data_IF_809024603774
#
_entry.id   IF_809024603774
#
_cell.length_a   1.000
_cell.length_b   1.000
_cell.length_c   1.000
_cell.angle_alpha   90.00
_cell.angle_beta   90.00
_cell.angle_gamma   90.00
#
_symmetry.space_group_name_H-M   'P 1'
#
loop_
_entity.id
_entity.type
_entity.pdbx_description
1 polymer ?
#
# COMPACT_ATOMS: atom_id res chain seq x y z
N UNK A 1 79.16 -3.56 15.52
CA UNK A 1 78.61 -3.91 14.10
C UNK A 1 77.64 -4.93 14.82
N UNK A 2 77.67 -5.57 15.69
CA UNK A 2 76.41 -7.01 15.98
C UNK A 2 75.07 -6.10 16.45
N UNK A 3 75.22 -4.94 16.95
CA UNK A 3 73.97 -4.11 18.01
C UNK A 3 73.49 -3.36 16.66
N UNK A 4 73.79 -3.15 15.86
CA UNK A 4 73.37 -2.41 15.00
C UNK A 4 71.92 -3.28 13.24
N UNK A 5 72.42 -4.89 13.05
CA UNK A 5 72.03 -5.49 12.75
C UNK A 5 70.99 -5.88 12.82
N UNK A 6 70.37 -6.06 14.39
CA UNK A 6 69.30 -6.24 14.84
C UNK A 6 68.44 -5.18 15.23
N UNK A 7 68.55 -4.25 15.23
CA UNK A 7 68.07 -2.73 14.82
C UNK A 7 67.26 -3.08 13.60
N UNK A 8 68.25 -3.03 12.33
CA UNK A 8 67.77 -2.97 11.07
C UNK A 8 66.52 -4.44 10.62
N UNK A 9 66.99 -5.46 11.55
CA UNK A 9 66.11 -6.96 11.05
C UNK A 9 64.73 -6.38 11.87
N UNK A 10 65.13 -5.69 13.19
CA UNK A 10 63.36 -5.57 13.58
C UNK A 10 62.97 -4.37 12.84
N UNK A 11 63.66 -3.19 12.30
CA UNK A 11 63.08 -2.16 11.65
C UNK A 11 62.10 -3.42 9.92
N UNK A 12 62.59 -4.29 9.60
CA UNK A 12 62.30 -4.76 8.42
C UNK A 12 60.83 -5.57 8.47
N UNK A 13 60.99 -6.00 9.50
CA UNK A 13 60.15 -6.83 9.79
C UNK A 13 58.62 -5.83 10.36
N UNK A 14 58.81 -4.92 11.08
CA UNK A 14 57.49 -3.62 10.83
C UNK A 14 56.46 -2.78 10.19
N UNK A 15 57.39 -3.13 8.17
CA UNK A 15 56.77 -3.06 7.68
C UNK A 15 55.91 -3.60 6.72
N UNK A 16 56.15 -5.06 7.11
CA UNK A 16 55.27 -6.38 6.21
C UNK A 16 54.33 -6.32 7.13
N UNK A 17 53.00 -5.55 7.80
CA UNK A 17 52.03 -6.28 8.98
C UNK A 17 50.89 -5.55 8.20
N UNK A 18 50.97 -4.62 7.34
CA UNK A 18 50.06 -3.60 6.83
C UNK A 18 48.98 -4.25 6.16
N UNK A 19 49.52 -5.09 5.14
CA UNK A 19 48.54 -6.01 4.09
C UNK A 19 48.11 -7.00 5.01
N UNK A 20 47.95 -7.76 6.43
CA UNK A 20 47.46 -8.11 6.81
C UNK A 20 46.41 -8.21 7.69
N UNK A 21 46.22 -6.86 7.79
CA UNK A 21 45.26 -6.00 8.67
C UNK A 21 44.05 -5.74 7.83
N UNK A 22 43.84 -5.24 6.05
CA UNK A 22 42.54 -4.95 5.40
C UNK A 22 42.10 -6.37 6.09
N UNK A 23 41.25 -6.35 7.13
CA UNK A 23 39.77 -6.81 7.22
C UNK A 23 38.99 -6.44 6.31
N UNK A 24 38.67 -7.17 5.21
CA UNK A 24 37.52 -7.12 4.41
C UNK A 24 35.90 -7.03 5.09
N UNK A 25 36.01 -5.52 5.35
CA UNK A 25 34.66 -5.76 6.27
C UNK A 25 33.08 -5.24 5.80
N UNK A 26 33.71 -5.90 4.10
CA UNK A 26 32.39 -6.31 3.36
C UNK A 26 31.80 -7.41 3.84
N UNK A 27 30.85 -7.46 5.40
CA UNK A 27 29.83 -8.55 5.79
C UNK A 27 28.42 -8.18 5.00
N UNK A 28 28.45 -7.35 3.86
CA UNK A 28 27.38 -7.06 3.05
C UNK A 28 27.42 -7.99 1.84
N UNK A 29 26.47 -8.54 1.04
CA UNK A 29 26.09 -8.83 -0.28
C UNK A 29 26.50 -7.89 -0.96
N UNK A 30 27.44 -8.30 -2.06
CA UNK A 30 27.52 -7.51 -3.15
C UNK A 30 26.44 -7.78 -3.90
N UNK A 31 26.78 -6.86 -5.50
CA UNK A 31 25.80 -6.81 -6.28
C UNK A 31 25.12 -8.05 -7.12
N UNK A 32 26.33 -8.60 -7.35
CA UNK A 32 26.67 -10.15 -8.04
C UNK A 32 25.96 -10.91 -7.53
N UNK A 33 26.50 -11.41 -5.89
CA UNK A 33 25.78 -12.36 -5.12
C UNK A 33 24.34 -11.96 -5.06
N UNK A 34 24.20 -10.93 -5.06
CA UNK A 34 22.93 -10.53 -4.61
C UNK A 34 21.37 -11.08 -5.55
N UNK A 35 21.65 -11.16 -6.70
CA UNK A 35 21.44 -11.68 -7.96
C UNK A 35 21.74 -13.12 -8.48
N UNK A 36 22.60 -13.50 -7.97
CA UNK A 36 23.17 -14.98 -7.94
C UNK A 36 22.10 -16.19 -7.75
N UNK A 37 21.70 -15.94 -6.47
CA UNK A 37 20.51 -16.76 -5.41
C UNK A 37 18.83 -16.52 -5.92
N UNK A 38 18.60 -16.99 -5.90
CA UNK A 38 16.56 -17.53 -6.24
C UNK A 38 16.36 -16.83 -4.65
N UNK A 39 16.73 -17.22 -3.80
CA UNK A 39 16.37 -16.94 -2.39
C UNK A 39 16.81 -14.79 -2.62
N UNK A 40 17.74 -14.81 -2.93
CA UNK A 40 17.85 -13.40 -3.02
C UNK A 40 16.79 -12.62 -3.69
N UNK A 41 16.77 -12.90 -4.70
CA UNK A 41 16.36 -12.24 -6.28
C UNK A 41 14.76 -12.56 -5.57
N UNK A 42 13.80 -13.76 -4.89
CA UNK A 42 12.65 -13.43 -4.04
C UNK A 42 12.40 -12.49 -2.99
N UNK A 43 13.86 -12.46 -2.29
CA UNK A 43 14.06 -11.29 -1.06
C UNK A 43 13.81 -9.78 -1.53
N UNK A 44 14.64 -9.20 -2.30
CA UNK A 44 14.69 -8.13 -3.42
C UNK A 44 13.24 -7.89 -3.77
N UNK A 45 12.26 -8.31 -4.25
CA UNK A 45 11.60 -8.11 -4.83
C UNK A 45 9.88 -8.48 -4.03
N UNK A 46 9.95 -8.96 -2.65
CA UNK A 46 9.40 -8.74 -1.39
C UNK A 46 9.49 -7.77 -0.62
N UNK A 47 11.03 -7.24 -0.79
CA UNK A 47 10.96 -5.65 0.01
C UNK A 47 10.40 -4.91 -0.49
N UNK A 48 10.02 -4.79 -2.28
CA UNK A 48 9.34 -4.13 -2.67
C UNK A 48 7.81 -3.98 -2.28
N UNK A 49 7.49 -4.97 -2.48
CA UNK A 49 5.95 -5.62 -1.08
C UNK A 49 6.27 -4.65 -0.06
N UNK A 50 6.69 -4.86 0.48
CA UNK A 50 6.75 -4.10 1.76
C UNK A 50 6.71 -2.26 1.76
N UNK A 51 7.42 -2.07 0.94
CA UNK A 51 6.82 -1.12 0.74
C UNK A 51 5.73 -0.09 0.81
N UNK A 52 4.80 -0.72 -0.08
CA UNK A 52 3.42 -0.47 -0.42
C UNK A 52 2.74 0.06 0.74
N UNK A 53 2.45 1.58 0.38
CA UNK A 53 1.25 2.02 1.59
C UNK A 53 0.55 1.36 2.35
N UNK A 54 0.36 1.52 3.91
CA UNK A 54 -0.75 1.11 4.57
C UNK A 54 -2.05 2.01 4.51
N UNK A 55 -2.99 1.73 4.61
CA UNK A 55 -4.31 2.66 5.05
C UNK A 55 -4.84 2.67 6.42
N UNK A 56 -4.96 1.49 7.14
CA UNK A 56 -5.17 1.81 8.48
C UNK A 56 -4.28 2.51 9.89
N UNK A 57 -4.89 3.31 10.34
CA UNK A 57 -3.76 4.29 10.82
C UNK A 57 -2.84 4.53 10.36
N UNK A 58 -2.69 4.72 9.32
CA UNK A 58 -1.18 5.41 8.32
C UNK A 58 -0.80 6.93 8.94
N UNK A 59 -1.38 7.58 10.03
CA UNK A 59 -1.28 9.27 10.57
C UNK A 59 -1.68 9.00 11.87
N UNK A 60 -0.69 7.97 12.44
CA UNK A 60 -0.38 7.94 13.87
C UNK A 60 -1.96 7.58 14.53
N UNK A 61 -1.98 6.48 13.86
CA UNK A 61 -3.58 5.85 14.32
C UNK A 61 -4.82 6.27 13.67
N UNK A 62 -4.63 7.25 13.39
CA UNK A 62 -5.92 8.11 12.48
C UNK A 62 -6.12 7.20 11.54
N UNK A 63 -7.41 7.25 10.91
CA UNK A 63 -7.95 6.74 9.56
C UNK A 63 -7.66 7.67 8.54
N UNK A 64 -7.54 7.48 7.44
CA UNK A 64 -7.54 8.75 5.94
C UNK A 64 -9.09 9.76 6.20
N UNK A 65 -10.19 8.61 6.38
CA UNK A 65 -11.53 8.91 6.44
C UNK A 65 -11.83 10.36 7.28
N UNK A 66 -11.07 10.36 8.91
CA UNK A 66 -10.71 11.53 9.94
C UNK A 66 -10.31 12.67 9.01
N UNK A 67 -9.84 12.59 7.31
CA UNK A 67 -9.47 14.06 6.92
C UNK A 67 -10.61 14.26 5.92
N UNK A 68 -11.91 13.69 6.06
CA UNK A 68 -13.19 13.86 5.64
C UNK A 68 -13.98 14.54 6.23
N UNK A 69 -15.49 14.97 5.53
CA UNK A 69 -16.39 15.50 6.77
C UNK A 69 -17.68 13.80 7.30
N UNK A 70 -16.56 12.56 7.34
CA UNK A 70 -17.46 11.30 7.61
C UNK A 70 -16.83 11.02 9.12
N UNK A 71 -15.40 11.18 9.59
CA UNK A 71 -15.01 10.67 10.85
C UNK A 71 -14.23 11.63 11.40
N UNK A 72 -13.83 11.78 12.31
CA UNK A 72 -12.73 12.75 13.32
C UNK A 72 -12.09 11.82 13.74
N UNK A 73 -11.07 12.03 14.38
CA UNK A 73 -10.20 11.77 15.03
C UNK A 73 -9.89 12.16 15.96
N UNK A 74 -10.21 12.09 17.20
CA UNK A 74 -10.75 12.92 18.60
C UNK A 74 -9.52 13.44 19.42
N UNK A 75 -8.24 12.58 19.35
CA UNK A 75 -7.01 13.35 19.82
C UNK A 75 -6.19 14.32 18.91
N UNK A 76 -6.26 15.38 19.86
CA UNK A 76 -5.81 16.75 18.91
C UNK A 76 -4.30 16.46 18.29
N UNK A 77 -3.51 15.95 19.42
CA UNK A 77 -1.93 16.36 18.82
C UNK A 77 -1.98 14.29 17.60
N UNK A 78 -2.83 14.99 16.68
CA UNK A 78 -2.21 13.99 15.25
C UNK A 78 -2.18 15.19 14.14
N UNK A 79 -1.86 14.53 13.15
CA UNK A 79 -1.68 15.46 11.87
C UNK A 79 -2.31 15.08 11.12
N UNK A 80 -3.48 14.42 10.98
CA UNK A 80 -4.54 14.38 10.32
C UNK A 80 -5.44 15.62 10.59
N UNK A 81 -4.91 16.37 11.19
CA UNK A 81 -6.07 17.41 11.72
C UNK A 81 -5.59 18.31 10.99
N UNK A 82 -4.21 18.46 10.47
CA UNK A 82 -3.67 19.68 9.06
C UNK A 82 -4.44 19.24 7.77
N UNK A 83 -5.35 18.78 7.54
CA UNK A 83 -6.10 18.06 6.03
C UNK A 83 -7.18 19.51 6.17
N UNK A 84 -7.46 19.68 7.42
CA UNK A 84 -8.34 21.05 7.42
C UNK A 84 -8.36 22.28 8.18
N UNK A 85 -7.13 22.36 9.40
CA UNK A 85 -7.24 23.35 10.14
C UNK A 85 -5.89 24.49 9.54
N UNK A 86 -6.06 24.00 8.27
CA UNK A 86 -5.29 25.14 7.23
C UNK A 86 -3.34 24.90 7.24
N UNK A 87 -3.13 24.10 8.29
CA UNK A 87 -1.73 23.79 8.51
C UNK A 87 -1.16 23.36 7.34
N UNK A 88 -1.76 22.75 5.98
CA UNK A 88 -1.47 21.78 5.30
C UNK A 88 -1.01 22.84 4.26
N UNK A 89 0.21 22.36 4.03
CA UNK A 89 1.09 23.46 3.00
C UNK A 89 2.08 22.38 1.59
N UNK A 90 2.67 23.35 1.23
CA UNK A 90 4.04 22.43 0.32
C UNK A 90 5.46 22.63 1.28
N UNK A 91 5.26 23.19 2.30
CA UNK A 91 6.70 23.68 3.62
C UNK A 91 6.06 21.92 4.32
N UNK A 92 4.81 21.48 5.06
CA UNK A 92 3.95 21.07 5.64
C UNK A 92 2.63 20.08 5.21
N UNK A 93 3.65 18.79 4.63
CA UNK A 93 2.82 18.02 3.76
C UNK A 93 2.67 16.83 4.14
N UNK A 94 1.38 16.80 4.40
CA UNK A 94 0.41 15.89 5.34
C UNK A 94 0.51 14.62 4.54
N UNK A 95 0.69 12.82 4.78
CA UNK A 95 0.65 11.80 4.36
C UNK A 95 1.79 12.06 3.15
N UNK A 96 3.20 12.14 3.38
CA UNK A 96 4.17 12.59 2.43
C UNK A 96 4.10 10.85 2.32
N UNK A 97 4.45 11.10 0.90
CA UNK A 97 4.86 9.61 0.19
C UNK A 97 5.95 9.17 -0.96
N UNK A 98 6.92 10.65 -1.04
CA UNK A 98 7.48 11.37 -1.87
C UNK A 98 8.98 10.42 -1.70
N UNK A 99 9.46 10.14 -0.44
CA UNK A 99 10.83 9.62 -0.76
C UNK A 99 10.82 7.83 -0.29
N UNK A 100 9.27 7.52 -0.17
CA UNK A 100 9.06 6.22 0.10
C UNK A 100 8.82 5.74 -1.33
N UNK A 101 7.99 6.30 -1.85
CA UNK A 101 7.45 5.42 -3.31
C UNK A 101 9.00 5.68 -4.09
N UNK A 102 9.65 6.84 -4.12
CA UNK A 102 11.00 7.21 -5.00
C UNK A 102 11.98 5.66 -4.48
N UNK A 103 12.35 5.54 -3.14
CA UNK A 103 12.60 4.57 -2.68
C UNK A 103 12.60 3.05 -3.78
N UNK A 104 11.15 3.07 -3.47
CA UNK A 104 10.72 1.71 -4.00
C UNK A 104 10.82 1.56 -5.24
N UNK A 105 10.52 2.79 -6.44
CA UNK A 105 10.94 2.88 -7.48
C UNK A 105 12.54 2.74 -7.88
N UNK A 106 13.03 3.49 -7.08
CA UNK A 106 14.69 3.25 -7.11
C UNK A 106 15.00 1.36 -7.22
N UNK A 107 14.19 1.08 -5.66
CA UNK A 107 14.49 -0.71 -6.08
C UNK A 107 14.13 -1.62 -7.19
N UNK A 108 12.75 -1.23 -7.58
CA UNK A 108 12.42 -1.86 -8.74
C UNK A 108 13.65 -1.51 -9.87
N UNK A 109 13.89 -0.46 -9.94
CA UNK A 109 14.72 0.10 -11.30
C UNK A 109 16.18 -0.83 -11.32
N UNK A 110 16.89 -0.59 -9.88
CA UNK A 110 17.96 -1.54 -9.75
C UNK A 110 17.53 -3.23 -9.81
N UNK A 111 16.08 -4.01 -9.67
CA UNK A 111 15.90 -5.34 -10.21
C UNK A 111 16.05 -5.34 -11.03
N UNK A 112 15.28 -4.61 -12.11
CA UNK A 112 15.25 -5.02 -13.40
C UNK A 112 16.86 -4.64 -14.34
N UNK A 113 17.10 -3.21 -14.10
CA UNK A 113 18.75 -3.81 -14.60
C UNK A 113 19.67 -4.59 -13.96
N UNK A 114 19.40 -5.72 -12.94
CA UNK A 114 20.37 -5.92 -12.26
C UNK A 114 19.93 -7.67 -12.39
N UNK A 115 18.80 -8.24 -12.90
CA UNK A 115 18.23 -9.33 -12.72
C UNK A 115 18.36 -9.69 -14.14
N UNK A 116 18.81 -11.02 -14.29
CA UNK A 116 19.13 -11.68 -15.61
C UNK A 116 18.95 -13.11 -15.27
N UNK A 117 18.29 -13.98 -16.34
CA UNK A 117 17.83 -15.40 -15.70
C UNK A 117 19.63 -16.17 -15.60
N UNK A 118 20.23 -15.76 -16.77
CA UNK A 118 21.78 -16.64 -17.06
C UNK A 118 22.58 -16.49 -15.65
N UNK A 119 22.34 -15.30 -14.42
CA UNK A 119 22.78 -15.04 -13.40
C UNK A 119 22.68 -16.62 -12.91
N UNK A 120 21.40 -17.37 -12.77
CA UNK A 120 20.86 -18.32 -12.37
C UNK A 120 20.53 -19.92 -12.87
N UNK A 121 21.60 -19.79 -13.79
CA UNK A 121 22.04 -21.02 -14.88
C UNK A 121 23.04 -21.92 -14.00
N UNK A 122 23.71 -21.30 -13.23
CA UNK A 122 23.83 -22.48 -12.56
C UNK A 122 23.48 -23.66 -11.40
N UNK A 123 22.65 -23.25 -11.16
CA UNK A 123 21.33 -24.46 -10.58
C UNK A 123 20.71 -24.94 -11.47
N UNK A 124 21.61 -24.77 -12.46
CA UNK A 124 20.04 -25.51 -13.48
C UNK A 124 19.89 -27.31 -13.70
N UNK A 125 20.38 -27.40 -12.59
CA UNK A 125 20.41 -29.77 -12.52
C UNK A 125 19.45 -29.12 -10.62
N UNK A 126 19.04 -27.90 -10.26
CA UNK A 126 18.48 -28.45 -8.89
C UNK A 126 16.92 -29.02 -9.60
N UNK A 127 16.48 -29.67 -8.76
CA UNK A 127 14.74 -29.97 -9.07
C UNK A 127 13.94 -28.96 -9.00
N UNK A 128 14.12 -27.81 -8.27
CA UNK A 128 13.19 -26.83 -7.89
C UNK A 128 13.42 -25.37 -9.22
N UNK A 129 14.63 -25.93 -10.13
CA UNK A 129 15.27 -24.51 -11.32
C UNK A 129 14.27 -23.92 -12.02
N UNK A 130 13.35 -24.97 -12.79
CA UNK A 130 12.40 -24.62 -13.73
C UNK A 130 11.33 -23.75 -13.18
N UNK A 131 10.69 -24.29 -12.24
CA UNK A 131 9.92 -23.30 -11.08
C UNK A 131 10.78 -21.97 -10.31
N UNK A 132 11.66 -22.34 -9.99
CA UNK A 132 12.07 -20.65 -9.80
C UNK A 132 12.65 -19.49 -10.24
N UNK A 133 12.97 -20.30 -11.83
CA UNK A 133 13.33 -19.38 -13.26
C UNK A 133 11.75 -19.00 -13.77
N UNK A 134 10.73 -19.63 -13.71
CA UNK A 134 9.47 -19.31 -13.76
C UNK A 134 9.13 -17.87 -13.01
N UNK A 135 9.11 -18.47 -11.62
CA UNK A 135 8.67 -17.43 -10.62
C UNK A 135 9.42 -16.48 -10.70
N UNK A 136 11.03 -15.92 -10.85
CA UNK A 136 11.59 -14.85 -10.84
C UNK A 136 11.24 -14.04 -12.21
N UNK A 137 10.92 -14.86 -13.29
CA UNK A 137 10.28 -14.03 -14.71
C UNK A 137 8.87 -13.29 -14.15
N UNK A 138 8.09 -14.08 -13.54
CA UNK A 138 6.42 -13.22 -12.60
C UNK A 138 7.37 -12.45 -11.54
N UNK A 139 8.14 -11.81 -11.18
CA UNK A 139 8.76 -11.14 -10.19
C UNK A 139 8.87 -9.78 -10.68
N UNK A 140 9.70 -10.09 -11.88
CA UNK A 140 10.24 -8.87 -13.40
C UNK A 140 8.64 -8.02 -13.40
N UNK A 141 7.76 -8.56 -13.83
CA UNK A 141 6.83 -8.38 -14.21
C UNK A 141 5.58 -7.61 -12.83
N UNK A 142 5.78 -8.82 -11.78
CA UNK A 142 5.35 -7.89 -10.45
C UNK A 142 5.66 -6.07 -10.48
N UNK A 143 6.83 -6.33 -10.59
CA UNK A 143 7.77 -5.47 -9.82
C UNK A 143 7.64 -4.07 -11.13
N UNK A 144 7.49 -4.14 -11.72
CA UNK A 144 6.78 -3.17 -13.37
C UNK A 144 5.43 -2.67 -12.95
N UNK A 145 4.43 -3.12 -12.61
CA UNK A 145 3.09 -2.98 -11.83
C UNK A 145 3.41 -2.14 -11.05
N UNK A 146 4.35 -2.77 -9.65
CA UNK A 146 4.29 -1.68 -8.39
C UNK A 146 5.31 -0.58 -8.87
N UNK A 147 5.99 -0.32 -9.50
CA UNK A 147 6.94 0.66 -10.22
C UNK A 147 5.43 1.59 -10.70
N UNK A 148 4.69 1.34 -11.75
CA UNK A 148 3.43 2.17 -11.70
C UNK A 148 2.16 2.59 -10.84
N UNK A 149 2.77 1.79 -9.78
CA UNK A 149 1.68 1.98 -8.67
C UNK A 149 2.68 3.46 -7.91
N UNK A 150 3.59 2.53 -7.62
CA UNK A 150 4.37 4.07 -6.77
C UNK A 150 4.28 4.99 -7.31
N UNK A 151 5.08 5.24 -8.83
CA UNK A 151 4.69 6.45 -9.71
C UNK A 151 2.69 7.03 -9.52
N UNK A 152 1.87 6.24 -9.75
CA UNK A 152 1.09 6.67 -9.80
C UNK A 152 0.47 7.11 -8.39
N UNK A 153 0.88 6.54 -6.85
CA UNK A 153 0.74 6.99 -5.71
C UNK A 153 1.20 8.88 -5.74
N UNK A 154 2.41 8.53 -6.34
CA UNK A 154 3.16 10.23 -6.19
C UNK A 154 2.47 11.15 -7.12
N UNK A 155 2.77 10.75 -8.52
CA UNK A 155 1.53 12.04 -9.11
C UNK A 155 -0.22 12.02 -8.79
N UNK A 156 -0.65 11.24 -7.64
CA UNK A 156 -2.25 11.67 -7.73
C UNK A 156 -2.19 12.94 -6.43
N UNK A 157 -0.81 12.76 -5.45
CA UNK A 157 -0.43 13.78 -4.67
C UNK A 157 0.19 15.17 -4.79
N UNK A 158 0.95 14.99 -6.09
CA UNK A 158 2.05 16.43 -6.71
C UNK A 158 2.01 16.46 -7.87
N UNK A 159 0.96 15.66 -8.14
CA UNK A 159 0.95 16.87 -10.15
C UNK A 159 1.67 15.80 -10.93
N UNK A 160 2.56 16.93 -11.78
CA UNK A 160 3.94 16.36 -12.51
C UNK A 160 5.15 15.92 -11.42
N UNK A 161 5.39 14.81 -12.07
CA UNK A 161 6.42 14.38 -11.18
C UNK A 161 7.79 13.87 -12.05
N UNK A 162 9.10 13.92 -11.34
CA UNK A 162 10.27 13.07 -12.24
C UNK A 162 9.80 11.82 -12.28
N UNK A 163 9.46 11.15 -13.24
CA UNK A 163 9.71 9.71 -14.18
C UNK A 163 11.15 8.97 -14.63
N UNK A 164 11.30 8.62 -13.12
CA UNK A 164 12.32 7.92 -13.07
C UNK A 164 12.39 6.47 -13.33
N UNK A 165 12.66 6.06 -14.87
CA UNK A 165 12.58 4.81 -14.99
C UNK A 165 13.68 3.60 -15.31
N UNK A 166 15.34 4.47 -14.43
CA UNK A 166 16.13 3.58 -14.36
C UNK A 166 16.84 4.19 -13.11
N UNK A 167 18.29 3.56 -12.52
CA UNK A 167 18.80 3.78 -11.70
C UNK A 167 19.54 5.60 -12.06
N UNK A 168 19.63 5.90 -11.45
CA UNK A 168 20.05 7.21 -11.40
C UNK A 168 21.88 7.71 -10.28
N UNK A 169 22.60 8.22 -11.03
CA UNK A 169 23.64 8.42 -10.03
C UNK A 169 23.34 9.71 -9.16
N UNK A 170 24.04 9.93 -8.68
CA UNK A 170 23.68 11.37 -7.48
C UNK A 170 23.86 12.64 -8.18
N UNK A 171 24.84 12.91 -8.91
CA UNK A 171 25.02 13.89 -9.66
C UNK A 171 24.23 14.11 -10.88
N UNK A 172 23.12 13.02 -11.46
CA UNK A 172 22.25 13.42 -12.32
C UNK A 172 21.14 13.30 -11.74
N UNK A 173 20.45 12.90 -10.65
CA UNK A 173 19.19 13.27 -10.38
C UNK A 173 18.56 14.43 -10.02
N UNK A 174 19.34 15.06 -9.75
CA UNK A 174 18.99 16.57 -9.51
C UNK A 174 18.54 17.16 -10.71
N UNK A 175 19.03 16.74 -11.75
CA UNK A 175 18.50 17.41 -12.98
C UNK A 175 17.72 16.86 -14.01
N UNK A 176 16.98 16.05 -13.55
CA UNK A 176 16.31 15.18 -14.13
C UNK A 176 14.93 16.24 -14.04
N UNK A 177 14.30 16.78 -14.96
CA UNK A 177 12.92 17.32 -15.14
C UNK A 177 11.86 16.76 -14.62
N UNK A 178 10.48 17.59 -14.31
CA UNK A 178 9.20 16.84 -13.82
C UNK A 178 8.35 16.07 -15.43
N UNK A 179 7.86 15.19 -15.45
CA UNK A 179 6.97 14.83 -16.90
C UNK A 179 5.55 15.27 -15.95
N UNK A 180 5.01 15.60 -17.18
CA UNK A 180 3.45 16.23 -16.77
C UNK A 180 2.66 15.32 -16.47
N UNK A 181 1.68 15.10 -15.76
CA UNK A 181 0.79 14.17 -15.15
C UNK A 181 0.14 12.87 -16.25
N UNK A 182 0.21 13.58 -17.12
CA UNK A 182 -0.56 12.95 -18.43
C UNK A 182 0.46 11.81 -19.02
N UNK A 183 1.99 12.76 -19.07
CA UNK A 183 2.82 11.73 -19.42
C UNK A 183 3.21 10.36 -18.59
N UNK A 184 3.01 10.74 -17.05
CA UNK A 184 2.86 9.76 -16.11
C UNK A 184 1.94 8.57 -16.17
N UNK A 185 0.57 9.10 -16.45
CA UNK A 185 -0.29 8.28 -16.65
C UNK A 185 -0.15 7.28 -18.08
N UNK A 186 0.25 8.28 -19.14
CA UNK A 186 0.69 7.13 -20.05
C UNK A 186 1.65 6.21 -20.09
N UNK A 187 2.75 6.29 -19.66
CA UNK A 187 3.55 5.15 -18.97
C UNK A 187 3.17 4.17 -17.49
N UNK A 188 2.42 4.63 -16.88
CA UNK A 188 1.77 3.69 -15.83
C UNK A 188 0.86 2.76 -16.67
N UNK A 189 0.08 3.18 -17.67
CA UNK A 189 -0.99 2.36 -17.89
C UNK A 189 -0.21 1.92 -19.61
N UNK A 190 1.03 2.10 -20.26
CA UNK A 190 1.79 0.96 -21.07
C UNK A 190 2.76 0.15 -19.87
N UNK A 191 2.95 0.32 -18.71
CA UNK A 191 3.90 -0.42 -18.36
C UNK A 191 2.63 -2.33 -18.00
N UNK A 192 1.25 -1.35 -17.86
CA UNK A 192 0.24 -1.94 -16.59
C UNK A 192 -0.04 -3.26 -17.98
N UNK A 193 -0.24 -2.50 -19.49
CA UNK A 193 -0.62 -3.19 -20.63
C UNK A 193 0.56 -4.57 -20.79
N UNK A 194 1.36 -3.53 -20.19
CA UNK A 194 2.29 -4.99 -21.09
C UNK A 194 2.75 -6.15 -19.97
N UNK A 195 2.93 -6.01 -18.44
CA UNK A 195 2.55 -6.69 -17.80
C UNK A 195 1.81 -7.73 -17.85
N UNK A 196 0.49 -7.59 -17.91
CA UNK A 196 -0.50 -7.77 -17.93
C UNK A 196 -0.56 -9.18 -19.03
N UNK A 197 0.36 -9.16 -20.41
CA UNK A 197 0.63 -10.26 -21.41
C UNK A 197 0.91 -11.64 -20.49
N UNK A 198 1.71 -11.43 -19.49
CA UNK A 198 2.29 -12.47 -18.59
C UNK A 198 1.88 -12.62 -17.61
N UNK A 199 1.38 -11.56 -16.71
CA UNK A 199 1.18 -12.18 -15.25
C UNK A 199 -0.03 -12.94 -15.23
N UNK A 200 -0.48 -14.20 -14.51
CA UNK A 200 -1.51 -14.70 -14.12
C UNK A 200 -2.46 -14.00 -13.83
N UNK A 201 -3.93 -14.56 -13.78
CA UNK A 201 -5.03 -14.05 -13.60
C UNK A 201 -5.14 -14.82 -11.94
N UNK A 202 -4.43 -15.47 -11.36
CA UNK A 202 -4.21 -15.82 -9.89
C UNK A 202 -3.03 -16.72 -9.45
N UNK A 203 -2.86 -16.69 -8.78
CA UNK A 203 -0.98 -17.22 -8.20
C UNK A 203 -1.08 -18.46 -7.22
N UNK A 204 -2.97 -18.27 -6.59
CA UNK A 204 -3.27 -19.61 -6.25
C UNK A 204 -2.89 -20.74 -6.36
N UNK A 205 -3.57 -20.86 -7.97
CA UNK A 205 -3.44 -22.09 -8.48
C UNK A 205 -1.80 -22.78 -9.38
N UNK A 206 -1.06 -21.55 -8.84
CA UNK A 206 0.17 -22.04 -9.46
C UNK A 206 1.41 -21.98 -8.39
N UNK A 207 1.68 -21.70 -7.41
CA UNK A 207 2.29 -21.75 -6.01
C UNK A 207 1.69 -21.53 -4.71
N UNK A 208 0.62 -21.33 -4.56
CA UNK A 208 -0.04 -21.45 -3.34
C UNK A 208 0.58 -19.67 -3.28
N UNK A 209 1.00 -18.96 -3.80
CA UNK A 209 1.07 -17.47 -2.64
C UNK A 209 0.16 -16.52 -3.28
N UNK A 210 -0.57 -15.96 -2.17
CA UNK A 210 -1.35 -14.94 -2.39
C UNK A 210 -0.69 -13.68 -2.08
N UNK A 211 -1.73 -12.46 -2.30
CA UNK A 211 -0.88 -11.03 -2.17
C UNK A 211 -0.23 -10.53 -2.98
N UNK A 212 0.17 -11.48 -4.02
CA UNK A 212 1.14 -11.41 -5.22
C UNK A 212 0.17 -10.05 -6.37
N UNK A 213 1.08 -9.66 -7.30
CA UNK A 213 0.41 -8.77 -8.34
C UNK A 213 -0.19 -9.98 -9.52
N UNK A 214 -1.46 -9.32 -9.96
CA UNK A 214 -2.16 -10.00 -10.95
C UNK A 214 -2.10 -9.92 -11.97
N UNK A 215 -2.57 -10.03 -13.01
CA UNK A 215 -3.03 -9.68 -14.45
C UNK A 215 -4.12 -8.61 -14.02
N UNK A 216 -5.24 -8.89 -13.11
CA UNK A 216 -6.17 -8.22 -12.56
C UNK A 216 -5.91 -6.89 -11.59
N UNK A 217 -4.88 -7.37 -11.43
CA UNK A 217 -3.84 -5.83 -10.28
C UNK A 217 -3.91 -4.92 -11.47
N UNK A 218 -2.68 -5.04 -12.48
CA UNK A 218 -2.38 -4.27 -13.38
C UNK A 218 -3.57 -3.34 -14.45
N UNK A 219 -4.23 -4.26 -14.71
CA UNK A 219 -5.62 -3.65 -15.45
C UNK A 219 -6.00 -2.76 -14.20
N UNK A 220 -6.73 -3.15 -12.92
CA UNK A 220 -7.11 -2.13 -12.27
C UNK A 220 -6.62 -0.54 -11.80
N UNK A 221 -5.04 -1.23 -11.66
CA UNK A 221 -4.52 -0.03 -11.68
C UNK A 221 -4.33 0.58 -12.72
N UNK A 222 -4.54 0.83 -13.96
CA UNK A 222 -4.20 0.99 -15.19
C UNK A 222 -5.73 1.79 -15.04
N UNK A 223 -7.25 1.14 -15.20
CA UNK A 223 -8.60 2.21 -15.06
C UNK A 223 -8.50 2.65 -13.92
N UNK A 224 -8.11 2.72 -13.00
CA UNK A 224 -8.12 3.72 -11.60
C UNK A 224 -7.17 5.09 -12.15
N UNK A 225 -5.57 4.63 -13.01
CA UNK A 225 -4.85 5.72 -13.45
C UNK A 225 -5.47 6.76 -14.24
N UNK A 226 -6.46 6.17 -15.20
CA UNK A 226 -7.46 6.27 -16.09
C UNK A 226 -8.17 7.50 -15.73
N UNK A 227 -9.09 6.86 -14.70
CA UNK A 227 -10.44 7.54 -14.22
C UNK A 227 -9.33 9.09 -13.09
N UNK A 228 -8.34 9.17 -13.11
CA UNK A 228 -7.70 9.96 -12.43
C UNK A 228 -7.70 10.92 -13.36
N UNK A 229 -7.02 10.99 -14.51
CA UNK A 229 -7.38 11.93 -15.84
C UNK A 229 -7.85 11.60 -16.63
N UNK A 230 -9.29 11.22 -16.27
CA UNK A 230 -10.59 12.12 -16.56
C UNK A 230 -11.19 12.84 -15.87
N UNK A 231 -10.82 13.32 -14.57
CA UNK A 231 -11.19 14.24 -13.56
C UNK A 231 -11.37 15.41 -13.59
N UNK A 232 -12.21 15.72 -13.45
CA UNK A 232 -12.24 17.77 -13.42
C UNK A 232 -11.00 18.34 -13.20
N UNK A 233 -9.73 17.93 -12.91
CA UNK A 233 -8.60 18.20 -12.23
C UNK A 233 -7.45 18.14 -13.35
N UNK A 234 -7.70 16.78 -14.11
CA UNK A 234 -6.92 16.53 -15.35
C UNK A 234 -7.37 17.03 -16.33
N UNK A 235 -9.08 16.79 -16.51
CA UNK A 235 -9.41 16.93 -17.98
C UNK A 235 -10.46 18.58 -17.94
N UNK A 236 -9.79 19.59 -17.12
CA UNK A 236 -11.04 21.13 -17.26
C UNK A 236 -11.59 21.25 -18.47
N UNK A 237 -11.52 20.22 -19.68
CA UNK A 237 -12.30 20.64 -21.31
C UNK A 237 -13.40 19.69 -20.99
N UNK A 238 -13.35 18.54 -20.08
CA UNK A 238 -14.04 17.54 -19.76
C UNK A 238 -14.29 16.92 -21.25
N UNK A 239 -12.98 16.88 -21.53
CA UNK A 239 -12.98 15.51 -23.04
C UNK A 239 -13.81 14.13 -22.50
N UNK A 240 -14.62 13.90 -23.49
CA UNK A 240 -15.53 12.67 -23.00
C UNK A 240 -14.48 11.31 -23.57
N UNK A 241 -13.21 11.35 -24.34
CA UNK A 241 -12.58 10.40 -24.67
C UNK A 241 -11.83 10.06 -23.56
N UNK A 242 -11.46 10.55 -22.75
CA UNK A 242 -11.05 10.31 -21.49
C UNK A 242 -11.74 9.54 -20.35
N UNK A 243 -13.21 10.16 -20.18
CA UNK A 243 -13.99 9.20 -19.88
C UNK A 243 -14.31 7.99 -19.90
N UNK A 244 -14.23 8.10 -21.50
CA UNK A 244 -14.29 6.95 -22.28
C UNK A 244 -13.43 5.73 -22.39
N UNK A 245 -12.09 6.38 -22.06
CA UNK A 245 -10.88 5.34 -21.91
C UNK A 245 -10.93 4.62 -20.41
N UNK A 246 -11.22 5.56 -19.69
CA UNK A 246 -11.44 5.05 -17.87
C UNK A 246 -12.42 3.93 -18.28
N UNK A 247 -14.01 3.72 -18.67
CA UNK A 247 -14.93 3.24 -18.31
C UNK A 247 -14.44 1.62 -19.44
N UNK A 248 -13.85 2.09 -20.69
CA UNK A 248 -13.39 1.07 -21.39
C UNK A 248 -12.18 -0.08 -20.74
N UNK A 249 -11.46 0.46 -19.60
CA UNK A 249 -10.56 -0.20 -18.65
C UNK A 249 -10.94 -0.75 -17.80
N UNK A 250 -12.32 -0.26 -17.43
CA UNK A 250 -12.68 -0.92 -15.95
C UNK A 250 -13.62 -1.79 -16.74
N UNK A 251 -14.26 -1.77 -17.86
CA UNK A 251 -15.21 -2.92 -18.28
C UNK A 251 -14.18 -4.25 -18.61
N UNK A 252 -13.21 -3.52 -19.67
CA UNK A 252 -12.02 -5.13 -19.90
C UNK A 252 -11.72 -6.12 -18.44
N UNK A 253 -11.91 -5.30 -17.48
CA UNK A 253 -11.60 -6.48 -15.91
C UNK A 253 -13.03 -6.97 -16.11
N UNK A 254 -14.34 -6.45 -16.19
CA UNK A 254 -15.46 -7.10 -15.96
C UNK A 254 -15.74 -7.85 -16.77
N UNK A 255 -16.01 -7.88 -17.62
CA UNK A 255 -16.36 -8.66 -19.38
C UNK A 255 -15.46 -10.08 -18.77
N UNK A 256 -14.32 -10.39 -18.29
CA UNK A 256 -13.64 -11.11 -17.90
C UNK A 256 -14.13 -12.33 -16.89
N UNK A 257 -14.99 -11.69 -16.23
CA UNK A 257 -15.61 -12.47 -15.00
C UNK A 257 -14.41 -13.16 -14.00
N UNK A 258 -13.29 -12.48 -13.79
CA UNK A 258 -12.44 -13.28 -12.92
C UNK A 258 -12.86 -12.67 -11.50
N UNK A 259 -13.77 -11.52 -11.26
CA UNK A 259 -13.94 -11.20 -9.96
C UNK A 259 -15.50 -11.19 -9.74
N UNK A 260 -16.12 -10.79 -8.65
CA UNK A 260 -17.55 -11.23 -8.22
C UNK A 260 -18.03 -10.41 -7.31
N UNK A 261 -18.90 -9.59 -7.56
CA UNK A 261 -19.51 -8.79 -5.89
C UNK A 261 -20.53 -9.83 -5.19
N UNK A 262 -20.23 -10.55 -3.93
CA UNK A 262 -20.68 -10.99 -3.37
C UNK A 262 -22.49 -10.84 -3.46
N UNK A 263 -23.74 -12.13 -3.67
CA UNK A 263 -24.63 -12.44 -3.49
C UNK A 263 -25.52 -11.92 -2.77
N UNK A 264 -24.59 -11.83 -1.17
CA UNK A 264 -25.43 -11.62 -0.02
C UNK A 264 -24.43 -11.53 0.78
N UNK A 265 -24.61 -10.94 2.16
CA UNK A 265 -23.79 -10.27 3.14
C UNK A 265 -22.73 -11.35 3.32
N UNK A 266 -22.64 -12.18 3.22
CA UNK A 266 -22.00 -13.75 3.55
C UNK A 266 -20.37 -13.83 2.92
N UNK A 267 -19.83 -12.44 2.14
CA UNK A 267 -18.59 -12.24 1.92
C UNK A 267 -17.58 -12.61 3.18
N UNK A 268 -16.57 -13.32 2.89
CA UNK A 268 -15.63 -13.28 3.88
C UNK A 268 -14.93 -12.06 4.12
N UNK A 269 -15.24 -11.45 3.69
CA UNK A 269 -14.70 -10.04 3.55
C UNK A 269 -14.85 -8.85 4.75
N UNK A 270 -16.12 -9.61 4.85
CA UNK A 270 -17.22 -8.69 5.70
C UNK A 270 -17.51 -9.49 6.98
N UNK A 271 -16.53 -10.43 7.02
CA UNK A 271 -17.43 -11.76 8.62
C UNK A 271 -16.16 -11.45 9.37
N UNK A 272 -16.38 -10.99 10.48
CA UNK A 272 -15.52 -10.42 11.73
C UNK A 272 -15.05 -11.90 12.42
N UNK A 273 -15.31 -12.84 11.55
CA UNK A 273 -14.87 -14.36 11.97
C UNK A 273 -14.20 -14.88 11.24
N UNK A 274 -14.15 -14.09 9.72
CA UNK A 274 -13.38 -15.05 8.40
C UNK A 274 -11.76 -15.40 8.22
N UNK A 275 -11.28 -14.62 9.27
CA UNK A 275 -9.92 -14.90 9.14
C UNK A 275 -9.49 -15.07 7.85
N UNK A 276 -8.34 -16.47 7.63
CA UNK A 276 -7.79 -16.60 6.52
C UNK A 276 -8.51 -16.57 5.16
N UNK A 277 -9.66 -16.76 5.20
CA UNK A 277 -11.26 -16.41 4.49
C UNK A 277 -11.44 -15.41 4.08
N UNK A 278 -11.03 -14.43 3.98
CA UNK A 278 -11.24 -12.90 3.63
C UNK A 278 -10.37 -13.60 2.25
N UNK A 279 -9.06 -13.85 2.24
CA UNK A 279 -8.27 -14.52 1.00
C UNK A 279 -9.03 -14.72 -0.12
N UNK A 280 -9.98 -15.88 0.05
CA UNK A 280 -10.84 -15.82 -0.61
C UNK A 280 -12.18 -15.25 -1.10
N UNK A 281 -12.09 -13.90 -0.73
CA UNK A 281 -13.06 -13.17 -1.46
C UNK A 281 -12.94 -13.35 -3.02
N UNK A 282 -14.27 -12.93 -3.44
CA UNK A 282 -14.28 -13.46 -4.90
C UNK A 282 -14.13 -11.77 -5.52
N UNK A 283 -14.49 -10.87 -4.94
CA UNK A 283 -14.12 -9.55 -5.28
C UNK A 283 -12.63 -8.69 -4.97
N UNK A 284 -11.99 -9.24 -4.27
CA UNK A 284 -10.35 -9.11 -4.22
C UNK A 284 -9.38 -9.09 -5.05
N UNK A 285 -8.77 -8.07 -5.44
CA UNK A 285 -8.51 -7.99 -6.94
C UNK A 285 -6.15 -8.10 -6.62
N UNK A 286 -6.51 -6.92 -5.29
CA UNK A 286 -5.52 -7.05 -5.22
C UNK A 286 -5.30 -6.51 -3.57
N UNK A 287 -3.88 -6.96 -2.70
CA UNK A 287 -4.03 -6.55 -1.08
C UNK A 287 -2.53 -6.32 -0.48
N UNK A 288 -3.17 -5.38 0.06
CA UNK A 288 -1.48 -5.40 1.36
C UNK A 288 -1.42 -6.78 2.43
N UNK A 289 -0.50 -7.24 2.59
CA UNK A 289 -0.86 -8.30 3.73
C UNK A 289 0.45 -7.77 5.10
N UNK A 290 -0.40 -7.75 6.11
CA UNK A 290 0.47 -6.95 7.31
C UNK A 290 0.72 -8.47 8.05
N UNK A 291 1.59 -8.29 9.13
CA UNK A 291 1.98 -9.35 10.59
C UNK A 291 0.37 -9.60 11.07
N UNK A 292 0.22 -10.23 12.27
CA UNK A 292 -0.76 -9.99 13.24
C UNK A 292 -0.40 -8.01 13.76
N UNK A 293 -1.37 -7.90 14.25
CA UNK A 293 -1.59 -6.35 15.03
C UNK A 293 -2.43 -5.98 15.73
N UNK A 294 -2.51 -5.88 17.10
CA UNK A 294 -3.35 -5.12 17.34
C UNK A 294 -3.55 -3.33 17.79
N UNK A 295 -2.89 -2.49 16.99
CA UNK A 295 -2.78 -1.34 16.58
C UNK A 295 -4.49 -0.53 15.87
N UNK A 296 -4.73 -1.24 14.70
CA UNK A 296 -5.94 -0.84 14.85
C UNK A 296 -7.28 -0.82 15.79
N UNK A 297 -7.54 -2.05 16.15
CA UNK A 297 -8.10 -2.08 17.85
C UNK A 297 -8.01 -1.30 18.86
N UNK A 298 -6.72 -0.89 19.28
CA UNK A 298 -6.39 -0.15 20.18
C UNK A 298 -6.74 1.48 20.13
N UNK A 299 -6.30 1.55 18.87
CA UNK A 299 -6.64 3.22 18.26
C UNK A 299 -7.94 3.52 18.45
N UNK A 300 -9.05 2.39 18.16
CA UNK A 300 -10.71 2.60 17.18
C UNK A 300 -11.42 2.23 18.81
N UNK A 301 -10.88 0.69 19.42
CA UNK A 301 -11.96 0.38 20.49
C UNK A 301 -12.21 1.20 21.68
N UNK A 302 -13.42 1.28 22.02
CA UNK A 302 -13.93 2.27 23.36
C UNK A 302 -13.16 2.19 24.46
N UNK A 303 -12.77 3.07 25.27
CA UNK A 303 -12.15 3.55 26.12
C UNK A 303 -12.00 2.36 27.60
N UNK A 304 -12.99 1.74 27.40
CA UNK A 304 -12.98 0.60 28.57
C UNK A 304 -12.95 -0.65 28.10
N UNK A 305 -12.03 -1.09 26.71
CA UNK A 305 -11.22 -2.16 26.43
C UNK A 305 -9.85 -2.06 26.71
N UNK A 306 -9.23 -2.70 26.91
CA UNK A 306 -7.99 -2.87 27.20
C UNK A 306 -7.14 -2.20 26.06
N UNK A 307 -6.61 -1.55 26.39
CA UNK A 307 -5.85 -0.26 25.46
C UNK A 307 -6.22 0.61 24.58
N UNK A 308 -8.19 0.79 24.61
CA UNK A 308 -9.11 1.09 23.73
C UNK A 308 -8.42 2.87 23.91
N UNK A 309 -8.40 3.21 22.67
CA UNK A 309 -8.36 5.16 22.92
C UNK A 309 -9.24 5.39 22.26
N UNK A 310 -10.49 4.67 21.53
CA UNK A 310 -12.00 5.66 20.70
C UNK A 310 -11.25 6.71 19.51
N UNK A 311 -10.38 6.46 18.81
CA UNK A 311 -9.48 7.83 17.96
C UNK A 311 -10.74 7.88 16.51
N UNK A 312 -10.92 6.92 16.04
CA UNK A 312 -11.74 7.12 15.05
C UNK A 312 -13.13 7.25 15.32
N UNK A 313 -13.90 8.29 15.04
CA UNK A 313 -15.13 8.17 15.56
C UNK A 313 -16.24 9.32 14.25
N UNK A 314 -17.46 8.43 13.97
CA UNK A 314 -18.32 9.05 13.08
C UNK A 314 -18.60 10.83 13.57
N UNK A 315 -18.48 11.31 12.48
CA UNK A 315 -19.50 12.65 12.02
C UNK A 315 -20.84 12.40 12.04
N UNK A 316 -21.76 13.67 12.45
CA UNK A 316 -23.05 14.11 12.32
C UNK A 316 -23.46 13.31 11.25
N UNK A 317 -22.38 14.05 9.83
CA UNK A 317 -22.80 13.58 8.48
C UNK A 317 -22.66 12.34 7.93
N UNK A 318 -21.57 11.82 8.23
CA UNK A 318 -21.87 10.27 8.06
C UNK A 318 -22.93 9.57 8.27
N UNK A 319 -23.70 9.80 10.21
CA UNK A 319 -24.74 9.25 10.56
C UNK A 319 -25.89 9.51 9.96
N UNK A 320 -25.98 10.96 9.09
CA UNK A 320 -27.78 11.00 8.73
C UNK A 320 -27.36 10.97 6.97
N UNK A 321 -26.27 10.57 6.47
CA UNK A 321 -26.25 9.96 5.21
C UNK A 321 -26.76 8.83 5.17
N UNK A 322 -26.56 7.87 6.34
CA UNK A 322 -27.41 6.71 6.43
C UNK A 322 -28.82 7.00 6.39
N UNK A 323 -29.97 6.63 5.03
CA UNK A 323 -30.93 6.32 5.30
C UNK A 323 -31.92 5.47 6.19
N UNK A 324 -33.08 5.68 6.54
CA UNK A 324 -34.09 4.37 6.97
C UNK A 324 -34.47 3.38 5.43
N UNK A 325 -34.60 1.70 6.36
CA UNK A 325 -34.59 1.05 5.38
C UNK A 325 -35.70 1.25 4.59
N UNK A 326 -36.57 2.31 4.27
CA UNK A 326 -37.50 2.38 3.88
C UNK A 326 -37.25 2.90 2.36
N UNK A 327 -35.62 3.49 2.17
CA UNK A 327 -34.82 4.94 0.94
C UNK A 327 -35.27 6.14 1.41
N UNK A 328 -36.00 6.44 2.60
CA UNK A 328 -36.23 7.28 2.82
C UNK A 328 -35.22 7.94 3.73
N UNK A 329 -34.86 9.35 3.62
CA UNK A 329 -33.56 10.68 4.53
C UNK A 329 -34.47 10.37 6.00
N UNK A 330 -33.53 10.56 7.30
CA UNK A 330 -33.69 10.26 8.36
C UNK A 330 -34.03 11.91 8.85
N UNK A 331 -34.84 11.98 9.71
CA UNK A 331 -35.24 13.58 9.62
C UNK A 331 -35.43 13.64 11.61
N UNK A 332 -34.64 14.52 12.00
CA UNK A 332 -34.60 14.85 13.54
C UNK A 332 -35.92 15.58 14.16
N UNK A 333 -36.29 16.11 13.09
CA UNK A 333 -38.06 17.06 13.44
C UNK A 333 -38.77 16.06 13.57
N UNK A 334 -38.43 15.04 12.85
CA UNK A 334 -39.77 13.94 13.16
C UNK A 334 -39.87 13.22 14.19
N UNK A 335 -38.41 12.99 15.00
CA UNK A 335 -37.99 11.94 16.11
C UNK A 335 -39.00 12.21 17.65
N UNK A 336 -40.01 10.98 17.87
CA UNK A 336 -40.66 11.54 18.55
C UNK A 336 -39.71 11.31 20.47
N UNK A 337 -40.48 11.90 21.23
CA UNK A 337 -39.81 12.09 22.66
C UNK A 337 -39.80 10.49 23.07
N UNK A 338 -38.06 10.30 23.19
CA UNK A 338 -37.78 8.54 23.83
C UNK A 338 -37.46 7.68 22.62
N UNK A 339 -37.73 7.99 21.26
CA UNK A 339 -36.97 7.41 20.25
C UNK A 339 -35.73 6.84 20.03
N UNK A 340 -35.37 5.85 19.82
CA UNK A 340 -33.85 5.46 19.61
C UNK A 340 -33.56 6.13 17.95
N UNK A 341 -32.90 7.37 17.66
CA UNK A 341 -32.71 7.65 15.98
C UNK A 341 -31.88 7.02 15.16
N UNK A 342 -31.46 5.82 16.28
CA UNK A 342 -31.00 4.75 15.31
C UNK A 342 -31.30 3.00 14.67
N UNK A 343 -32.36 3.00 15.12
CA UNK A 343 -33.36 2.58 14.80
C UNK A 343 -33.66 2.75 13.45
N UNK A 344 -34.44 1.40 12.58
CA UNK A 344 -34.58 1.42 11.22
C UNK A 344 -33.53 2.28 10.01
N UNK A 345 -32.25 2.38 10.60
CA UNK A 345 -31.41 2.64 9.63
C UNK A 345 -30.92 1.65 8.36
N UNK A 346 -30.38 1.92 7.09
CA UNK A 346 -29.45 1.33 6.44
C UNK A 346 -28.92 -0.04 7.09
N UNK A 347 -28.80 -1.36 7.02
CA UNK A 347 -28.08 -2.09 7.62
C UNK A 347 -26.66 -1.98 7.43
N UNK A 348 -25.94 -0.96 6.77
CA UNK A 348 -24.94 -0.83 6.93
C UNK A 348 -24.53 0.37 7.50
N UNK A 349 -25.69 0.75 8.38
CA UNK A 349 -25.24 2.15 9.55
C UNK A 349 -24.53 0.71 10.68
N UNK A 350 -25.54 -0.35 10.63
CA UNK A 350 -24.67 -1.17 12.10
C UNK A 350 -23.89 -1.57 11.91
N UNK A 351 -23.06 -1.87 10.62
CA UNK A 351 -21.60 -2.59 10.51
C UNK A 351 -20.74 -1.18 10.84
N UNK A 352 -20.79 -0.01 10.20
CA UNK A 352 -20.22 1.24 10.32
C UNK A 352 -19.86 1.76 11.45
N UNK A 353 -20.86 1.96 12.58
CA UNK A 353 -21.21 2.72 13.15
C UNK A 353 -21.66 2.05 14.59
N UNK A 354 -20.72 2.48 15.72
CA UNK A 354 -21.25 1.34 17.02
C UNK A 354 -21.87 2.68 18.10
N UNK A 355 -23.43 1.99 18.14
CA UNK A 355 -23.89 3.58 19.18
C UNK A 355 -24.04 2.96 20.38
N UNK A 356 -24.24 3.81 21.63
CA UNK A 356 -24.31 3.08 22.59
C UNK A 356 -25.63 2.70 22.93
N UNK A 357 -25.74 1.77 23.67
CA UNK A 357 -26.38 0.88 23.70
C UNK A 357 -25.57 -0.84 23.24
N UNK A 358 -25.62 -0.54 22.15
CA UNK A 358 -24.80 -1.57 21.13
C UNK A 358 -24.37 -2.69 22.20
N UNK A 359 -24.11 -4.03 21.44
CA UNK A 359 -23.46 -4.62 22.54
C UNK A 359 -21.99 -5.11 20.92
N UNK A 360 -20.69 -4.91 22.02
CA UNK A 360 -19.73 -5.28 21.54
C UNK A 360 -18.91 -6.37 22.13
N UNK A 361 -17.94 -7.18 21.84
CA UNK A 361 -17.26 -8.49 22.45
C UNK A 361 -17.67 -8.37 23.77
N UNK A 362 -19.29 -8.86 23.98
CA UNK A 362 -19.95 -9.61 24.75
C UNK A 362 -20.28 -7.85 25.96
N UNK A 363 -19.87 -7.35 25.80
CA UNK A 363 -19.88 -6.16 26.74
C UNK A 363 -20.89 -4.91 26.20
N UNK A 364 -21.87 -4.09 26.72
CA UNK A 364 -22.76 -2.86 26.36
C UNK A 364 -22.12 -2.15 26.25
N UNK A 365 -21.83 -0.96 25.31
CA UNK A 365 -21.77 0.00 25.08
C UNK A 365 -22.18 1.19 25.93
N UNK A 366 -21.71 2.20 26.41
CA UNK A 366 -21.99 3.23 27.13
C UNK A 366 -21.36 4.57 27.22
N UNK A 367 -21.91 5.10 25.86
CA UNK A 367 -20.69 6.45 25.83
C UNK A 367 -21.54 7.59 26.02
N UNK A 368 -22.53 7.17 27.19
CA UNK A 368 -22.92 8.76 27.77
C UNK A 368 -21.78 9.80 28.27
N UNK A 369 -22.50 10.52 28.94
CA UNK A 369 -21.11 11.02 30.03
C UNK A 369 -21.56 10.65 31.71
N UNK A 370 -20.24 10.04 32.08
CA UNK A 370 -20.29 9.08 33.33
C UNK A 370 -19.99 7.71 33.00
N UNK A 371 -20.81 7.00 31.63
CA UNK A 371 -20.68 5.95 31.36
C UNK A 371 -19.45 5.42 31.35
N UNK A 372 -18.93 3.90 31.34
CA UNK A 372 -17.73 3.04 31.28
C UNK A 372 -17.15 3.54 29.79
N UNK A 373 -17.53 4.03 28.42
CA UNK A 373 -16.87 4.15 27.30
C UNK A 373 -17.34 5.78 26.93
N UNK A 374 -17.98 6.40 28.12
CA UNK A 374 -17.95 7.90 28.17
C UNK A 374 -16.44 8.97 28.39
N UNK A 375 -16.66 9.73 28.00
CA UNK A 375 -15.19 10.59 28.33
C UNK A 375 -15.91 11.61 29.77
#
# INVERSE_FOLDING_TARGET
MRKYILLYTGLLLSVSGCSLLELDESTGLDREEAYSYFSNVKGLATYVYSQLPGDLGVLDGALRESATDNSVYIWSDNSVHDFYNNAWSPNNAVDNMWSKCYGAIRSVNSFLENYSQERLERFRWNDTYEEDIAKATMYREELRVLRAFYLFELAKRYGDIPLLTRTYALDEINSVEKSSFSEVIKYICDECNDAAKTLPVSHQDFWAETGRVTKGTALALKSRALLYAASMLHNPSQDADKWKAAADAAYAIIKENWYSLPKTNADPLYDKNGGNDVLKSPQLIFERRNGESFDFEANNLPISYEKGETGNVPTQNLVDAFQLTNGKDFDWEQLAPGQNPYEGRDPRFYKTVLCNGDTWMNSTIQSYEGGKDGA
#
